data_IF_279897326837
#
_entry.id   IF_279897326837
#
_cell.length_a   1.000
_cell.length_b   1.000
_cell.length_c   1.000
_cell.angle_alpha   90.00
_cell.angle_beta   90.00
_cell.angle_gamma   90.00
#
_symmetry.space_group_name_H-M   'P 1'
#
loop_
_entity.id
_entity.type
_entity.pdbx_description
1 polymer ?
#
# COMPACT_ATOMS: atom_id res chain seq x y z
N UNK A 1 56.50 -17.07 -26.41
CA UNK A 1 55.29 -16.05 -28.04
C UNK A 1 53.96 -16.82 -28.08
N UNK A 2 53.11 -16.20 -26.95
CA UNK A 2 51.74 -17.01 -26.46
C UNK A 2 50.53 -15.68 -26.42
N UNK A 3 50.42 -14.58 -26.46
CA UNK A 3 49.38 -14.20 -26.12
C UNK A 3 48.59 -13.52 -27.50
N UNK A 4 47.58 -13.83 -28.21
CA UNK A 4 46.81 -13.01 -29.09
C UNK A 4 45.47 -14.40 -29.89
N UNK A 5 44.64 -14.72 -28.56
CA UNK A 5 43.76 -15.59 -28.87
C UNK A 5 42.18 -15.28 -28.06
N UNK A 6 42.35 -14.49 -27.37
CA UNK A 6 41.33 -14.32 -26.48
C UNK A 6 40.14 -12.83 -26.86
N UNK A 7 40.26 -12.27 -28.36
CA UNK A 7 39.42 -11.25 -28.24
C UNK A 7 38.10 -11.74 -28.87
N UNK A 8 37.86 -12.77 -29.73
CA UNK A 8 36.50 -12.60 -30.66
C UNK A 8 35.25 -13.11 -29.75
N UNK A 9 35.63 -14.16 -28.86
CA UNK A 9 34.00 -13.82 -27.90
C UNK A 9 33.58 -12.78 -27.13
N UNK A 10 34.40 -11.83 -26.68
CA UNK A 10 33.39 -11.24 -26.29
C UNK A 10 32.30 -9.51 -26.88
N UNK A 11 33.19 -10.54 -28.44
CA UNK A 11 31.94 -9.17 -29.21
C UNK A 11 30.58 -9.81 -29.70
N UNK A 12 30.30 -11.19 -29.32
CA UNK A 12 28.70 -11.74 -29.58
C UNK A 12 27.87 -11.51 -27.91
N UNK A 13 28.74 -11.25 -27.26
CA UNK A 13 27.96 -11.38 -25.63
C UNK A 13 27.24 -9.78 -25.78
N UNK A 14 28.05 -8.44 -26.31
CA UNK A 14 27.10 -7.60 -26.64
C UNK A 14 26.04 -7.38 -27.36
N UNK A 15 26.23 -8.24 -28.15
CA UNK A 15 25.18 -8.47 -29.03
C UNK A 15 23.36 -8.55 -28.25
N UNK A 16 23.55 -9.79 -27.98
CA UNK A 16 22.60 -10.33 -26.93
C UNK A 16 22.16 -9.19 -26.19
N UNK A 17 23.33 -8.55 -25.08
CA UNK A 17 22.46 -7.40 -24.26
C UNK A 17 21.79 -6.27 -25.02
N UNK A 18 22.83 -5.89 -26.09
CA UNK A 18 21.28 -4.70 -26.93
C UNK A 18 20.18 -5.21 -27.24
N UNK A 19 20.28 -6.61 -27.79
CA UNK A 19 18.73 -7.11 -28.18
C UNK A 19 18.05 -7.06 -27.16
N UNK A 20 18.19 -7.39 -26.17
CA UNK A 20 17.11 -7.47 -25.13
C UNK A 20 17.05 -6.29 -24.77
N UNK A 21 18.10 -5.15 -24.91
CA UNK A 21 17.39 -4.18 -24.05
C UNK A 21 16.68 -3.05 -24.88
N UNK A 22 17.01 -3.18 -26.14
CA UNK A 22 15.95 -2.89 -27.52
C UNK A 22 14.56 -3.55 -27.54
N UNK A 23 14.31 -4.91 -26.72
CA UNK A 23 12.85 -5.43 -26.92
C UNK A 23 12.10 -4.84 -25.29
N UNK A 24 13.52 -4.98 -24.52
CA UNK A 24 12.56 -4.04 -23.26
C UNK A 24 12.04 -2.48 -23.46
N UNK A 25 12.75 -1.81 -23.94
CA UNK A 25 12.67 -0.98 -24.38
C UNK A 25 11.17 -0.47 -25.23
N UNK A 26 11.22 -1.46 -26.29
CA UNK A 26 9.69 -1.89 -27.03
C UNK A 26 8.45 -2.32 -26.32
N UNK A 27 8.80 -3.14 -25.47
CA UNK A 27 8.00 -3.52 -24.00
C UNK A 27 7.37 -2.28 -23.06
N UNK A 28 8.13 -1.35 -22.76
CA UNK A 28 7.77 -0.02 -21.91
C UNK A 28 7.17 1.09 -22.90
N UNK A 29 7.27 0.95 -24.34
CA UNK A 29 7.11 1.67 -24.91
C UNK A 29 5.14 1.06 -25.47
N UNK A 30 5.08 -0.13 -25.41
CA UNK A 30 4.19 -0.51 -25.73
C UNK A 30 3.17 0.00 -25.02
N UNK A 31 3.43 -0.86 -23.83
CA UNK A 31 2.75 -0.72 -22.34
C UNK A 31 1.93 0.77 -21.97
N UNK A 32 3.12 1.90 -22.31
CA UNK A 32 2.59 2.63 -21.72
C UNK A 32 1.72 3.59 -23.13
N UNK A 33 1.47 3.51 -24.69
CA UNK A 33 1.09 4.04 -25.24
C UNK A 33 -0.34 3.28 -25.25
N UNK A 34 -0.84 1.74 -24.56
CA UNK A 34 -1.71 1.50 -24.59
C UNK A 34 -2.69 2.37 -22.91
N UNK A 35 -2.22 2.47 -22.38
CA UNK A 35 -2.79 3.60 -21.44
C UNK A 35 -2.86 4.77 -21.91
N UNK A 36 -2.20 5.57 -22.95
CA UNK A 36 -2.45 7.14 -23.30
C UNK A 36 -3.66 6.45 -24.57
N UNK A 37 -4.12 5.62 -24.83
CA UNK A 37 -4.67 5.55 -25.78
C UNK A 37 -5.91 5.62 -24.92
N UNK A 38 -6.09 4.53 -23.98
CA UNK A 38 -7.41 4.26 -22.63
C UNK A 38 -7.69 5.57 -22.70
N UNK A 39 -6.76 6.43 -21.97
CA UNK A 39 -6.88 7.76 -21.32
C UNK A 39 -8.13 8.49 -22.17
N UNK A 40 -7.32 8.61 -23.71
CA UNK A 40 -8.16 9.56 -24.51
C UNK A 40 -9.82 8.88 -24.92
N UNK A 41 -9.80 7.48 -24.74
CA UNK A 41 -11.10 7.02 -25.00
C UNK A 41 -11.74 7.83 -23.82
N UNK A 42 -11.10 7.31 -22.74
CA UNK A 42 -11.91 7.59 -21.27
C UNK A 42 -12.37 9.65 -21.63
N UNK A 43 -11.70 10.48 -22.16
CA UNK A 43 -11.74 11.55 -22.36
C UNK A 43 -13.08 11.94 -23.14
N UNK A 44 -13.43 11.25 -24.41
CA UNK A 44 -13.72 11.03 -25.36
C UNK A 44 -15.43 10.84 -24.89
N UNK A 45 -15.45 9.55 -23.94
CA UNK A 45 -16.62 8.97 -23.52
C UNK A 45 -17.26 10.18 -22.39
N UNK A 46 -16.04 10.92 -21.29
CA UNK A 46 -16.94 11.82 -20.44
C UNK A 46 -17.35 13.58 -21.48
N UNK A 47 -16.56 13.74 -22.52
CA UNK A 47 -17.33 14.92 -23.10
C UNK A 47 -18.70 14.26 -24.07
N UNK A 48 -18.64 13.01 -24.49
CA UNK A 48 -20.07 12.69 -25.16
C UNK A 48 -21.35 12.57 -23.73
N UNK A 49 -20.71 12.31 -23.15
CA UNK A 49 -21.84 12.27 -21.87
C UNK A 49 -22.16 13.51 -21.61
N UNK A 50 -21.21 14.37 -21.74
CA UNK A 50 -21.64 15.65 -20.95
C UNK A 50 -22.12 16.77 -21.92
N UNK A 51 -22.17 16.32 -23.46
CA UNK A 51 -22.95 17.08 -24.66
C UNK A 51 -23.92 16.27 -24.17
N UNK A 52 -24.90 15.36 -23.95
CA UNK A 52 -25.45 14.46 -24.06
C UNK A 52 -26.94 15.35 -23.38
N UNK A 53 -26.65 15.75 -22.42
CA UNK A 53 -27.25 16.69 -21.23
C UNK A 53 -27.07 17.78 -21.74
N UNK A 54 -28.51 18.33 -22.64
CA UNK A 54 -29.15 19.10 -23.06
C UNK A 54 -30.44 19.42 -22.90
N UNK A 55 -31.55 20.58 -22.30
CA UNK A 55 -32.38 20.60 -20.96
C UNK A 55 -33.45 19.94 -22.13
N UNK A 56 -33.91 19.30 -22.06
CA UNK A 56 -35.89 19.45 -22.25
C UNK A 56 -36.66 19.81 -21.29
N UNK A 57 -36.89 20.92 -21.23
CA UNK A 57 -38.40 21.77 -20.73
C UNK A 57 -37.79 23.43 -21.71
N UNK A 58 -38.40 22.98 -22.67
CA UNK A 58 -39.08 24.47 -23.16
C UNK A 58 -40.67 24.36 -22.78
N UNK A 59 -40.60 25.36 -21.87
CA UNK A 59 -41.89 25.77 -21.46
C UNK A 59 -42.13 27.24 -21.92
N UNK A 60 -42.82 27.27 -23.32
CA UNK A 60 -43.65 28.39 -23.71
C UNK A 60 -44.10 28.93 -22.36
N UNK A 61 -43.47 30.23 -22.21
CA UNK A 61 -44.31 31.39 -20.99
C UNK A 61 -44.43 32.81 -22.03
N UNK A 62 -45.31 32.82 -22.55
CA UNK A 62 -46.07 34.29 -23.67
C UNK A 62 -45.46 35.70 -22.45
N UNK A 63 -44.82 36.73 -23.52
CA UNK A 63 -44.36 37.65 -22.92
C UNK A 63 -45.65 38.43 -21.90
N UNK A 64 -45.56 38.27 -20.78
CA UNK A 64 -46.41 39.33 -20.42
C UNK A 64 -44.63 40.24 -19.18
N UNK A 65 -45.22 41.35 -19.62
CA UNK A 65 -44.33 42.53 -18.83
C UNK A 65 -44.56 42.74 -17.71
N UNK A 66 -43.83 41.74 -16.49
CA UNK A 66 -44.17 41.74 -15.32
C UNK A 66 -43.27 42.98 -14.39
N UNK A 67 -43.67 43.99 -13.49
CA UNK A 67 -43.04 44.71 -12.59
C UNK A 67 -42.11 44.05 -12.18
N UNK A 68 -40.89 44.67 -11.23
CA UNK A 68 -40.35 44.31 -10.15
C UNK A 68 -41.00 43.79 -8.98
N UNK A 69 -41.30 43.05 -8.17
CA UNK A 69 -41.69 42.91 -7.11
C UNK A 69 -40.94 42.63 -6.17
N UNK A 70 -40.69 43.55 -5.23
CA UNK A 70 -39.49 43.03 -4.31
C UNK A 70 -39.19 42.16 -3.47
N UNK A 71 -38.66 41.18 -3.88
CA UNK A 71 -38.63 39.79 -3.32
C UNK A 71 -38.20 39.98 -1.45
N UNK A 72 -39.24 39.61 -0.32
CA UNK A 72 -38.34 39.76 1.02
C UNK A 72 -38.38 38.11 0.92
N UNK A 73 -37.32 38.10 0.91
CA UNK A 73 -36.58 36.19 1.53
C UNK A 73 -37.33 36.58 2.59
N UNK A 74 -38.71 35.80 2.95
CA UNK A 74 -39.05 35.33 4.14
C UNK A 74 -38.37 33.47 4.01
N UNK A 75 -37.86 33.44 5.10
CA UNK A 75 -37.10 32.11 5.63
C UNK A 75 -37.94 31.10 5.39
N UNK A 76 -37.84 29.50 4.24
CA UNK A 76 -38.49 28.64 5.24
C UNK A 76 -37.41 27.47 5.49
N UNK A 77 -36.64 27.73 5.98
CA UNK A 77 -35.54 26.97 6.84
C UNK A 77 -36.54 25.73 7.14
N UNK A 78 -37.07 24.48 6.99
CA UNK A 78 -38.12 23.51 7.57
C UNK A 78 -36.46 22.91 8.76
N UNK A 79 -36.86 22.91 10.13
CA UNK A 79 -35.69 22.16 10.20
C UNK A 79 -35.69 20.88 10.01
N UNK A 80 -34.74 20.35 9.68
CA UNK A 80 -34.87 18.65 9.80
C UNK A 80 -34.82 17.90 10.81
N UNK A 81 -36.32 17.20 11.33
CA UNK A 81 -36.39 17.16 12.38
C UNK A 81 -35.34 16.37 12.48
N UNK A 82 -34.63 16.32 13.76
CA UNK A 82 -33.62 15.00 14.29
C UNK A 82 -34.92 14.90 14.74
N UNK A 83 -34.52 13.20 14.30
CA UNK A 83 -35.60 12.03 14.58
C UNK A 83 -34.08 11.68 15.75
N UNK A 84 -34.51 11.71 17.26
CA UNK A 84 -33.16 11.18 18.12
C UNK A 84 -33.53 9.31 17.69
N UNK A 85 -31.87 9.17 17.61
CA UNK A 85 -31.49 7.77 17.59
C UNK A 85 -32.40 7.31 19.03
N UNK A 86 -32.78 6.16 19.02
CA UNK A 86 -33.25 6.01 20.33
C UNK A 86 -32.05 5.28 20.47
N UNK A 87 -31.13 5.89 21.58
CA UNK A 87 -30.25 4.83 22.06
C UNK A 87 -30.60 3.50 22.52
N UNK A 88 -30.14 2.45 21.69
CA UNK A 88 -30.27 1.28 22.39
C UNK A 88 -29.59 0.98 23.75
N UNK A 89 -30.52 0.98 24.59
CA UNK A 89 -29.81 0.61 25.83
C UNK A 89 -29.73 -1.25 25.58
N UNK A 90 -28.37 -1.01 25.84
CA UNK A 90 -28.04 -2.51 25.77
C UNK A 90 -28.74 -3.05 26.69
N UNK A 91 -29.39 -3.75 26.80
CA UNK A 91 -30.13 -5.11 27.19
C UNK A 91 -29.14 -5.83 28.56
N UNK A 92 -29.22 -5.35 29.57
CA UNK A 92 -28.49 -5.72 30.57
C UNK A 92 -29.20 -7.28 31.02
N UNK A 93 -29.25 -7.84 30.16
CA UNK A 93 -29.50 -9.30 30.55
C UNK A 93 -28.37 -10.18 31.56
N UNK A 94 -28.63 -9.80 33.13
CA UNK A 94 -28.25 -10.55 34.07
C UNK A 94 -27.70 -11.95 33.24
N UNK A 95 -26.10 -12.22 33.28
CA UNK A 95 -25.94 -13.34 32.87
C UNK A 95 -25.69 -13.88 34.46
N UNK A 96 -26.88 -14.44 35.17
CA UNK A 96 -26.64 -15.48 36.27
C UNK A 96 -25.50 -15.86 36.03
N UNK A 97 -24.25 -15.83 36.66
CA UNK A 97 -22.90 -16.49 37.06
C UNK A 97 -23.54 -18.00 37.37
N UNK A 98 -22.85 -18.40 35.85
CA UNK A 98 -22.84 -20.22 36.03
C UNK A 98 -21.51 -20.40 37.44
N UNK A 99 -21.57 -21.01 38.49
CA UNK A 99 -20.30 -21.03 39.34
C UNK A 99 -19.44 -22.27 38.77
N UNK A 100 -18.69 -21.49 38.24
CA UNK A 100 -17.34 -22.38 37.50
C UNK A 100 -16.61 -23.21 38.90
N UNK A 101 -17.18 -24.94 38.92
CA UNK A 101 -16.54 -25.44 39.79
C UNK A 101 -15.04 -25.64 40.03
N UNK A 102 -14.49 -24.92 41.08
CA UNK A 102 -12.95 -25.18 41.60
C UNK A 102 -13.19 -26.43 42.03
N UNK A 103 -12.97 -27.40 40.66
CA UNK A 103 -12.25 -28.62 40.85
C UNK A 103 -11.03 -28.29 41.20
N UNK A 104 -9.98 -28.38 41.71
CA UNK A 104 -9.89 -29.18 43.02
C UNK A 104 -8.44 -30.01 42.35
N UNK A 105 -7.36 -29.95 42.67
CA UNK A 105 -6.20 -30.87 42.72
C UNK A 105 -5.31 -30.54 41.18
N UNK A 106 -4.58 -29.62 41.25
CA UNK A 106 -3.46 -29.99 40.67
C UNK A 106 -2.58 -30.82 41.29
N UNK A 107 -2.04 -31.44 41.52
CA UNK A 107 -0.53 -32.46 42.10
C UNK A 107 0.27 -31.31 41.81
N UNK A 108 0.83 -31.84 42.76
CA UNK A 108 2.72 -30.99 43.03
C UNK A 108 3.40 -31.46 41.51
N UNK A 109 3.76 -30.22 40.94
CA UNK A 109 4.74 -30.11 39.73
C UNK A 109 5.83 -30.65 40.12
N UNK A 110 5.83 -32.23 40.48
CA UNK A 110 7.79 -32.71 40.14
C UNK A 110 8.38 -32.30 39.58
N UNK A 111 9.64 -31.35 40.35
CA UNK A 111 10.51 -31.25 39.24
C UNK A 111 11.87 -31.73 38.81
N UNK A 112 11.48 -32.72 37.38
CA UNK A 112 12.08 -33.53 37.06
C UNK A 112 13.42 -33.01 36.71
N UNK A 113 14.37 -33.38 37.27
CA UNK A 113 15.88 -33.28 36.92
C UNK A 113 16.40 -33.13 35.52
N UNK A 114 17.31 -31.79 35.67
CA UNK A 114 17.41 -31.34 34.30
C UNK A 114 18.52 -32.66 33.38
N UNK A 115 17.83 -33.22 32.73
CA UNK A 115 18.59 -34.25 31.66
C UNK A 115 19.65 -33.03 30.78
N UNK A 116 21.24 -33.58 31.18
CA UNK A 116 22.16 -33.30 30.46
C UNK A 116 22.49 -33.43 29.24
N UNK A 117 21.32 -32.53 28.36
CA UNK A 117 21.42 -33.17 26.35
C UNK A 117 22.90 -31.59 26.21
N UNK A 118 23.81 -32.78 26.12
CA UNK A 118 25.18 -32.57 25.31
C UNK A 118 24.70 -32.19 23.75
N UNK A 119 24.38 -31.07 23.64
CA UNK A 119 24.21 -30.40 22.27
C UNK A 119 25.80 -30.41 22.07
N UNK A 120 26.26 -31.37 21.11
CA UNK A 120 27.22 -30.99 20.65
C UNK A 120 26.15 -30.35 18.80
N UNK A 121 26.50 -29.17 18.54
CA UNK A 121 26.42 -28.65 18.03
C UNK A 121 27.24 -28.42 16.54
N UNK A 122 26.91 -29.49 15.96
CA UNK A 122 28.16 -28.88 14.65
C UNK A 122 28.14 -27.74 13.81
N UNK A 123 28.87 -27.24 13.39
CA UNK A 123 29.52 -26.41 12.97
C UNK A 123 28.75 -25.83 11.59
N UNK A 124 28.01 -25.30 11.37
CA UNK A 124 26.70 -24.51 10.03
C UNK A 124 27.85 -23.34 10.50
N UNK A 125 29.07 -23.14 9.57
CA UNK A 125 29.97 -22.37 9.19
C UNK A 125 28.95 -20.91 8.25
N UNK A 126 28.01 -20.15 9.14
CA UNK A 126 27.76 -18.93 8.14
C UNK A 126 28.07 -19.15 7.18
N UNK A 127 26.87 -18.73 5.98
CA UNK A 127 27.12 -17.62 5.03
C UNK A 127 26.22 -16.47 6.18
N UNK A 128 26.80 -15.78 6.87
CA UNK A 128 26.57 -14.40 7.21
C UNK A 128 26.56 -13.47 6.01
N UNK A 129 25.23 -13.88 5.47
CA UNK A 129 24.06 -13.22 4.75
C UNK A 129 24.63 -11.58 4.89
N UNK A 130 25.22 -10.77 5.06
CA UNK A 130 25.30 -9.60 5.16
C UNK A 130 24.00 -8.75 5.54
N UNK A 131 23.61 -8.83 6.59
CA UNK A 131 22.63 -8.35 7.58
C UNK A 131 23.53 -6.32 7.41
N UNK A 132 23.60 -5.74 6.39
CA UNK A 132 23.30 -4.58 6.10
C UNK A 132 22.27 -4.04 7.57
N UNK A 133 22.49 -3.29 8.58
CA UNK A 133 21.73 -3.13 9.46
C UNK A 133 20.80 -2.33 9.47
N UNK A 134 19.44 -2.94 9.79
CA UNK A 134 18.26 -1.51 8.91
C UNK A 134 17.77 -0.85 9.50
N UNK A 135 18.68 -0.23 10.66
CA UNK A 135 18.26 0.55 11.63
C UNK A 135 18.43 1.96 11.04
N UNK A 136 19.32 2.40 10.05
CA UNK A 136 18.99 3.59 9.07
C UNK A 136 18.27 3.96 7.84
N UNK A 137 17.21 3.22 7.66
CA UNK A 137 16.50 3.00 6.48
C UNK A 137 15.35 4.23 7.08
N UNK A 138 14.76 4.53 7.52
CA UNK A 138 14.32 5.64 7.92
C UNK A 138 12.69 5.26 7.86
N UNK A 139 12.63 4.08 8.21
CA UNK A 139 11.14 3.86 8.17
C UNK A 139 10.11 3.81 9.24
N UNK A 140 10.86 4.69 10.06
CA UNK A 140 10.48 5.05 11.39
C UNK A 140 9.52 3.68 12.09
N UNK A 141 8.01 3.98 12.23
CA UNK A 141 6.89 3.15 12.90
C UNK A 141 6.59 2.17 12.02
N UNK A 142 7.22 2.18 10.94
CA UNK A 142 6.78 0.82 10.19
C UNK A 142 8.25 -0.24 10.32
N UNK A 143 9.55 0.23 10.75
CA UNK A 143 10.73 -0.62 10.80
C UNK A 143 10.47 -1.89 11.62
N UNK A 144 9.75 -2.32 12.91
CA UNK A 144 9.58 -3.27 13.66
C UNK A 144 8.96 -4.19 12.92
N UNK A 145 7.80 -3.86 11.75
CA UNK A 145 6.98 -4.51 10.89
C UNK A 145 7.94 -5.06 9.78
N UNK A 146 8.52 -4.11 9.09
CA UNK A 146 9.83 -4.71 7.57
C UNK A 146 10.95 -5.94 8.17
N UNK A 147 11.21 -5.70 9.60
CA UNK A 147 11.96 -6.51 10.05
C UNK A 147 11.79 -8.24 10.66
N UNK A 148 10.03 -7.94 10.55
CA UNK A 148 9.32 -9.26 10.60
C UNK A 148 9.72 -10.40 9.31
N UNK A 149 9.93 -11.35 9.00
CA UNK A 149 10.80 -11.82 8.00
C UNK A 149 9.20 -12.57 7.36
N UNK A 150 8.09 -12.66 8.16
CA UNK A 150 6.41 -13.44 7.97
C UNK A 150 6.09 -12.49 7.31
N UNK A 151 6.59 -10.94 6.69
CA UNK A 151 5.53 -9.98 6.26
C UNK A 151 6.07 -9.92 4.77
N UNK A 152 5.06 -10.01 4.03
CA UNK A 152 5.16 -10.21 2.85
C UNK A 152 4.85 -8.68 1.84
N UNK A 153 4.22 -8.28 2.85
CA UNK A 153 3.44 -6.55 2.21
C UNK A 153 2.93 -5.95 3.14
N UNK A 154 2.96 -4.47 3.22
CA UNK A 154 2.62 -3.32 3.88
C UNK A 154 1.88 -2.66 3.15
N UNK A 155 0.77 -2.44 3.07
CA UNK A 155 0.36 -1.39 2.40
C UNK A 155 -0.40 -0.22 3.19
N UNK A 156 -0.47 1.44 2.64
CA UNK A 156 -0.82 2.72 3.65
C UNK A 156 -1.79 3.01 2.74
N UNK A 157 -3.04 2.89 2.94
CA UNK A 157 -4.23 3.86 2.35
C UNK A 157 -4.28 4.77 2.27
N UNK A 158 -3.51 6.15 3.02
CA UNK A 158 -3.19 6.77 3.16
C UNK A 158 -3.10 7.61 4.17
N UNK A 159 -3.13 8.86 4.73
CA UNK A 159 -2.54 9.43 5.82
C UNK A 159 -3.43 9.37 6.98
N UNK A 160 -3.32 8.89 8.41
CA UNK A 160 -4.07 8.57 9.29
C UNK A 160 -5.14 7.40 9.25
N UNK A 161 -5.02 6.73 8.21
CA UNK A 161 -5.38 5.09 8.21
C UNK A 161 -4.79 4.10 8.34
N UNK A 162 -5.42 2.67 9.23
CA UNK A 162 -3.88 2.18 10.09
C UNK A 162 -3.67 1.67 8.45
N UNK A 163 -2.36 0.91 9.01
CA UNK A 163 -1.51 -0.08 8.32
C UNK A 163 -2.34 -1.56 7.79
N UNK A 164 -2.10 -2.04 6.50
CA UNK A 164 -2.61 -3.23 6.07
C UNK A 164 -1.27 -4.30 6.39
N UNK A 165 -1.97 -5.61 6.58
CA UNK A 165 -0.44 -6.16 6.36
C UNK A 165 -0.76 -7.42 6.17
N UNK A 166 0.03 -8.21 5.18
CA UNK A 166 0.29 -9.25 4.61
C UNK A 166 0.74 -10.13 5.47
N UNK A 167 0.97 -10.54 6.16
CA UNK A 167 1.62 -11.75 7.16
C UNK A 167 1.30 -13.59 6.46
N UNK A 168 2.17 -13.81 5.78
CA UNK A 168 1.72 -15.07 5.62
C UNK A 168 0.77 -15.92 4.59
N UNK A 169 0.45 -14.63 3.66
CA UNK A 169 -1.05 -14.89 3.09
C UNK A 169 -2.14 -14.42 3.51
N UNK A 170 -1.92 -13.91 5.10
CA UNK A 170 -3.02 -13.70 5.88
C UNK A 170 -3.07 -12.20 6.14
N UNK A 171 -3.94 -11.24 5.69
CA UNK A 171 -4.41 -9.84 5.93
C UNK A 171 -4.67 -9.45 7.54
N UNK A 172 -3.97 -8.39 7.59
CA UNK A 172 -4.08 -8.14 8.72
C UNK A 172 -4.12 -6.52 9.08
N UNK A 173 -4.93 -5.65 9.67
CA UNK A 173 -4.72 -4.44 10.16
C UNK A 173 -4.40 -4.24 11.41
N UNK A 174 -3.41 -3.20 11.21
CA UNK A 174 -2.41 -2.85 12.07
C UNK A 174 -3.39 -1.58 13.03
N UNK A 175 -2.68 -1.35 14.19
CA UNK A 175 -3.51 -0.22 14.96
C UNK A 175 -2.20 1.17 14.66
N UNK A 176 -1.40 0.90 14.01
CA UNK A 176 -0.05 2.00 13.76
C UNK A 176 -0.68 2.81 12.04
N UNK A 177 -1.24 3.98 12.55
CA UNK A 177 -1.42 5.36 11.71
C UNK A 177 -0.19 6.12 11.18
N UNK A 178 0.08 6.92 10.15
CA UNK A 178 0.84 7.39 10.06
C UNK A 178 -0.10 8.88 9.38
N UNK A 179 0.88 9.70 9.69
CA UNK A 179 0.59 11.08 9.68
C UNK A 179 0.95 11.78 7.88
N UNK A 180 0.71 12.57 7.60
CA UNK A 180 1.20 13.03 6.06
C UNK A 180 2.95 13.13 6.35
N UNK A 181 2.78 14.09 7.00
CA UNK A 181 4.72 14.14 7.16
C UNK A 181 5.42 12.68 7.43
N UNK A 182 4.95 12.15 8.38
CA UNK A 182 5.66 10.56 8.38
C UNK A 182 5.64 10.06 6.83
N UNK A 183 4.28 10.02 6.11
CA UNK A 183 4.48 9.57 4.93
C UNK A 183 5.53 9.88 3.62
N UNK A 184 5.38 11.36 3.95
CA UNK A 184 6.43 11.88 2.83
C UNK A 184 7.95 12.29 3.34
N UNK A 185 8.48 11.82 4.63
CA UNK A 185 9.75 11.33 5.07
C UNK A 185 9.94 9.98 4.57
N UNK A 186 9.18 8.98 4.78
CA UNK A 186 9.68 7.84 4.35
C UNK A 186 9.77 7.86 2.99
N UNK A 187 9.31 8.25 1.74
CA UNK A 187 9.14 8.65 0.35
C UNK A 187 10.61 9.19 0.20
N UNK A 188 10.90 10.69 0.71
CA UNK A 188 11.76 11.43 0.98
C UNK A 188 13.59 10.25 1.18
N UNK A 189 13.28 9.18 2.19
CA UNK A 189 14.42 8.71 2.40
C UNK A 189 14.67 8.01 1.41
N UNK A 190 13.58 7.56 1.08
CA UNK A 190 13.83 6.25 -0.15
C UNK A 190 14.11 7.10 -1.22
N UNK A 191 13.63 7.92 -1.71
CA UNK A 191 14.08 8.61 -3.48
C UNK A 191 15.40 8.86 -3.01
N UNK A 192 15.97 9.36 -1.73
CA UNK A 192 17.56 9.95 -1.60
C UNK A 192 17.85 8.67 -1.56
N UNK A 193 18.00 7.65 -1.21
CA UNK A 193 19.01 6.04 -1.38
C UNK A 193 18.46 5.80 -2.87
N UNK A 194 17.51 5.80 -3.43
CA UNK A 194 17.56 5.21 -4.97
C UNK A 194 17.58 5.96 -6.01
N UNK A 195 18.08 7.45 -5.84
CA UNK A 195 17.97 8.66 -6.38
C UNK A 195 17.24 8.60 -7.52
N UNK A 196 15.93 8.14 -7.33
CA UNK A 196 14.76 8.48 -7.97
C UNK A 196 14.02 10.04 -7.52
N UNK A 197 13.62 10.96 -8.27
CA UNK A 197 13.39 11.87 -7.72
C UNK A 197 11.67 11.33 -7.25
N UNK A 198 10.78 12.06 -6.27
CA UNK A 198 9.76 12.61 -6.08
C UNK A 198 8.98 12.94 -6.54
N UNK A 199 8.43 12.78 -7.67
CA UNK A 199 6.95 13.42 -8.94
C UNK A 199 5.85 13.08 -8.85
N UNK A 200 4.73 14.40 -8.76
CA UNK A 200 3.16 13.76 -8.22
C UNK A 200 2.82 12.35 -9.41
N UNK A 201 2.08 11.69 -9.23
CA UNK A 201 1.74 10.10 -9.73
C UNK A 201 2.33 9.25 -9.36
N UNK A 202 2.67 8.32 -9.96
CA UNK A 202 3.09 6.93 -9.63
C UNK A 202 4.72 7.20 -9.36
N UNK A 203 4.97 6.26 -7.97
CA UNK A 203 6.64 6.21 -8.05
C UNK A 203 6.94 5.23 -7.24
N UNK A 204 7.76 4.23 -8.73
CA UNK A 204 8.16 2.73 -8.03
C UNK A 204 9.57 2.97 -7.61
N UNK A 205 10.44 2.32 -6.77
CA UNK A 205 11.81 2.21 -6.35
C UNK A 205 11.48 0.68 -5.52
N UNK A 206 12.87 -0.01 -6.13
CA UNK A 206 12.93 -1.08 -5.40
C UNK A 206 14.36 -0.60 -4.76
N UNK A 207 14.37 -1.00 -3.35
CA UNK A 207 15.04 -0.88 -2.41
C UNK A 207 15.80 -2.10 -1.60
N UNK A 208 16.78 -2.42 -1.64
CA UNK A 208 17.03 -3.92 -0.96
C UNK A 208 16.56 -4.89 -1.50
N UNK A 209 15.73 -5.82 -0.13
CA UNK A 209 15.23 -7.17 -0.97
C UNK A 209 13.84 -6.64 -0.47
N UNK A 210 13.10 -4.88 -1.06
CA UNK A 210 11.79 -4.58 -1.20
C UNK A 210 11.54 -3.83 -2.13
N UNK A 211 10.48 -3.83 -2.70
CA UNK A 211 9.80 -3.22 -3.82
C UNK A 211 8.74 -2.05 -3.18
N UNK A 212 8.55 -0.61 -3.24
CA UNK A 212 7.77 -0.04 -2.98
C UNK A 212 7.40 1.09 -4.20
N UNK A 213 5.64 0.47 -4.08
CA UNK A 213 4.76 1.18 -5.24
C UNK A 213 4.05 2.15 -4.68
N UNK A 214 3.77 3.38 -4.96
CA UNK A 214 3.64 4.48 -4.50
C UNK A 214 2.63 5.39 -5.60
N UNK A 215 1.66 6.05 -5.13
CA UNK A 215 0.85 6.88 -5.99
C UNK A 215 0.66 8.41 -4.92
N UNK A 216 1.28 9.49 -5.66
CA UNK A 216 1.57 10.62 -4.75
C UNK A 216 0.39 11.31 -5.43
N UNK A 217 -0.46 12.09 -4.68
CA UNK A 217 -1.36 12.91 -5.08
C UNK A 217 -1.80 13.72 -3.65
N UNK A 218 -2.00 15.23 -4.39
CA UNK A 218 -1.61 16.69 -3.38
C UNK A 218 -3.38 16.37 -2.99
N UNK A 219 -4.53 15.54 -3.81
CA UNK A 219 -5.26 15.37 -2.95
C UNK A 219 -6.25 14.85 -2.29
N UNK A 220 -5.57 13.79 -2.35
CA UNK A 220 -6.76 12.26 -2.05
C UNK A 220 -5.31 11.84 -0.99
N UNK A 221 -3.87 12.42 -0.91
CA UNK A 221 -2.76 11.95 0.04
C UNK A 221 -2.23 10.99 -1.16
N UNK A 222 -0.63 10.37 -0.20
CA UNK A 222 0.39 9.80 -0.49
C UNK A 222 -0.58 8.69 0.10
N UNK A 223 -0.23 7.08 -1.27
CA UNK A 223 -0.62 5.83 -0.69
C UNK A 223 0.46 5.22 -1.20
N UNK A 224 1.06 4.11 -0.42
CA UNK A 224 2.17 3.04 -0.84
C UNK A 224 1.70 1.72 -0.36
N UNK A 225 2.12 0.99 -1.44
CA UNK A 225 2.30 -0.40 -1.00
C UNK A 225 4.37 -0.99 -1.02
N UNK A 226 4.53 -1.18 0.20
CA UNK A 226 6.10 -2.00 0.21
C UNK A 226 5.82 -3.56 -0.16
N UNK A 227 6.38 -4.05 -1.08
CA UNK A 227 6.50 -6.15 -1.59
C UNK A 227 7.61 -6.34 -0.82
N UNK A 228 8.09 -7.34 -0.26
CA UNK A 228 9.35 -7.78 -0.04
C UNK A 228 9.27 -8.76 -1.59
N UNK A 229 10.53 -8.77 -2.51
CA UNK A 229 11.29 -9.42 -3.44
C UNK A 229 11.09 -10.71 -2.72
N UNK A 230 10.44 -11.54 -3.61
CA UNK A 230 10.42 -13.35 -3.54
C UNK A 230 12.05 -13.25 -4.16
N UNK A 231 13.07 -14.05 -3.65
CA UNK A 231 14.46 -14.49 -4.23
C UNK A 231 13.97 -15.57 -4.88
N UNK A 232 14.18 -16.39 -6.25
CA UNK A 232 13.82 -17.35 -6.77
C UNK A 232 14.66 -17.91 -5.71
N UNK A 233 15.56 -18.51 -5.39
CA UNK A 233 16.62 -18.95 -4.98
C UNK A 233 16.28 -20.06 -3.78
N UNK A 234 15.37 -19.25 -2.92
CA UNK A 234 15.05 -19.59 -1.53
C UNK A 234 14.12 -20.93 -2.13
N UNK A 235 13.55 -21.46 -2.79
CA UNK A 235 12.53 -22.42 -2.79
C UNK A 235 13.01 -23.63 -3.44
N UNK A 236 14.31 -24.04 -3.39
CA UNK A 236 14.93 -25.26 -3.95
C UNK A 236 15.81 -25.76 -2.38
#
# INVERSE_FOLDING_TARGET
MKKQVQSKDKEKDYSIRLLFLRELIRNIILANYQNIIEEERLEKKVYAFLKEEKPLVRTQVGRQLIKPIPVQIKQLIRPAQFRPMQRIQPKQGFQKGIPVPRTGGQPPIEFVQSAKISKESKNNSYQESIITPLTNLGFGKILPILQDRFVQSIECPGPGKPLIINKSGIIQTSPINLSTEEIMQIMKDISDKTKIPLLTGAFKAAFDRYVMTAVISDYVGTRFVIQRKLNPDQFE
#
